data_IF_869151831268
#
_entry.id   IF_869151831268
#
_cell.length_a   1.000
_cell.length_b   1.000
_cell.length_c   1.000
_cell.angle_alpha   90.00
_cell.angle_beta   90.00
_cell.angle_gamma   90.00
#
_symmetry.space_group_name_H-M   'P 1'
#
loop_
_entity.id
_entity.type
_entity.pdbx_description
1 polymer ?
#
# COMPACT_ATOMS: atom_id res chain seq x y z
N UNK A 1 -59.55 -6.25 -13.15
CA UNK A 1 -58.94 -6.54 -12.15
C UNK A 1 -57.39 -5.65 -12.97
N UNK A 2 -57.18 -4.33 -12.13
CA UNK A 2 -56.01 -3.40 -12.46
C UNK A 2 -54.83 -3.75 -11.83
N UNK A 3 -53.64 -3.81 -12.44
CA UNK A 3 -52.50 -4.54 -12.22
C UNK A 3 -51.43 -3.54 -11.41
N UNK A 4 -51.17 -3.31 -10.61
CA UNK A 4 -50.34 -2.07 -10.11
C UNK A 4 -48.44 -2.57 -10.88
N UNK A 5 -48.09 -1.17 -11.65
CA UNK A 5 -47.19 -0.60 -11.79
C UNK A 5 -46.02 -0.30 -11.28
N UNK A 6 -45.13 -1.12 -11.08
CA UNK A 6 -43.70 -0.99 -9.69
C UNK A 6 -43.41 0.33 -10.62
N UNK A 7 -42.64 1.56 -9.73
CA UNK A 7 -42.05 2.38 -9.85
C UNK A 7 -40.43 1.63 -10.32
N UNK A 8 -39.76 2.55 -10.66
CA UNK A 8 -38.16 2.21 -11.25
C UNK A 8 -37.66 3.25 -10.68
N UNK A 9 -36.33 2.50 -9.61
CA UNK A 9 -35.46 2.72 -9.32
C UNK A 9 -34.34 3.61 -9.74
N UNK A 10 -33.89 4.12 -10.40
CA UNK A 10 -32.77 4.26 -11.48
C UNK A 10 -33.41 6.16 -11.83
N UNK A 11 -33.11 6.63 -11.16
CA UNK A 11 -33.42 7.89 -11.30
C UNK A 11 -32.69 8.68 -12.41
N UNK A 12 -32.87 9.35 -13.37
CA UNK A 12 -32.42 9.77 -14.90
C UNK A 12 -31.42 10.69 -14.20
N UNK A 13 -30.34 11.22 -14.79
CA UNK A 13 -29.97 12.78 -14.31
C UNK A 13 -31.08 13.85 -15.08
N UNK A 14 -31.03 14.92 -14.29
CA UNK A 14 -31.32 15.92 -14.86
C UNK A 14 -30.75 16.19 -16.05
N UNK A 15 -31.37 16.74 -17.28
CA UNK A 15 -31.23 17.51 -18.40
C UNK A 15 -30.18 18.81 -17.89
N UNK A 16 -29.54 18.83 -18.75
CA UNK A 16 -28.57 19.84 -18.84
C UNK A 16 -28.98 21.43 -19.30
N UNK A 17 -29.02 22.28 -18.92
CA UNK A 17 -29.55 23.32 -19.05
C UNK A 17 -28.63 24.22 -19.97
N UNK A 18 -29.05 24.72 -21.21
CA UNK A 18 -28.15 25.30 -22.01
C UNK A 18 -27.79 26.57 -21.44
N UNK A 19 -26.98 27.53 -20.41
CA UNK A 19 -26.57 28.45 -19.81
C UNK A 19 -25.64 29.55 -20.88
N UNK A 20 -26.38 30.29 -21.29
CA UNK A 20 -25.93 31.40 -22.16
C UNK A 20 -24.69 32.32 -21.65
N UNK A 21 -23.87 32.71 -22.36
CA UNK A 21 -22.15 33.36 -22.12
C UNK A 21 -22.38 34.40 -21.67
N UNK A 22 -21.90 34.45 -21.04
CA UNK A 22 -20.80 35.68 -20.78
C UNK A 22 -18.93 36.02 -20.29
N UNK A 23 -18.75 36.26 -21.37
CA UNK A 23 -17.13 37.11 -21.59
C UNK A 23 -17.67 38.59 -21.30
N UNK A 24 -16.84 39.19 -20.05
CA UNK A 24 -15.82 39.67 -20.30
C UNK A 24 -14.07 39.13 -19.71
N UNK A 25 -13.09 39.83 -20.43
CA UNK A 25 -12.25 41.01 -20.61
C UNK A 25 -11.42 40.82 -19.51
N UNK A 26 -10.17 40.97 -19.97
CA UNK A 26 -8.83 40.95 -18.90
C UNK A 26 -7.83 40.59 -19.27
N UNK A 27 -7.06 41.39 -20.59
CA UNK A 27 -5.96 41.27 -21.48
C UNK A 27 -5.10 42.16 -19.89
N UNK A 28 -4.16 41.15 -19.30
CA UNK A 28 -2.39 41.63 -18.76
C UNK A 28 -1.51 41.06 -19.46
N UNK A 29 -1.15 41.70 -20.75
CA UNK A 29 0.20 41.16 -21.78
C UNK A 29 1.32 41.61 -20.60
N UNK A 30 1.86 40.14 -19.80
CA UNK A 30 3.22 40.36 -19.16
C UNK A 30 4.13 40.02 -20.41
N UNK A 31 4.62 41.14 -20.50
CA UNK A 31 5.82 41.47 -21.42
C UNK A 31 7.18 40.79 -21.19
N UNK A 32 7.64 40.21 -21.61
CA UNK A 32 8.95 38.76 -21.09
C UNK A 32 10.09 40.17 -21.59
N UNK A 33 10.85 40.50 -20.37
CA UNK A 33 12.07 41.35 -20.98
C UNK A 33 12.95 40.11 -21.51
N UNK A 34 13.66 40.27 -22.62
CA UNK A 34 14.89 39.57 -23.03
C UNK A 34 16.01 39.48 -22.19
N UNK A 35 16.38 38.14 -21.59
CA UNK A 35 17.31 38.12 -21.02
C UNK A 35 18.64 38.22 -21.73
N UNK A 36 19.36 39.12 -20.89
CA UNK A 36 20.86 39.30 -21.65
C UNK A 36 22.02 37.91 -21.42
N UNK A 37 22.31 37.42 -22.45
CA UNK A 37 23.17 36.14 -22.54
C UNK A 37 24.55 36.81 -21.17
N UNK A 38 24.57 35.84 -20.13
CA UNK A 38 25.84 36.52 -19.18
C UNK A 38 27.18 35.78 -20.17
N UNK A 39 27.89 36.94 -20.25
CA UNK A 39 29.31 36.77 -20.69
C UNK A 39 30.09 35.52 -19.22
N UNK A 40 30.82 34.28 -20.23
CA UNK A 40 31.59 33.75 -19.12
C UNK A 40 32.73 35.16 -18.76
N UNK A 41 32.82 35.11 -17.35
CA UNK A 41 34.62 35.56 -17.52
C UNK A 41 35.85 34.89 -17.52
N UNK A 42 36.79 35.88 -18.48
CA UNK A 42 37.82 34.99 -18.83
C UNK A 42 38.85 35.13 -17.89
N UNK A 43 39.93 33.94 -17.72
CA UNK A 43 40.95 34.04 -17.31
C UNK A 43 40.69 33.60 -15.29
N UNK A 44 40.96 32.45 -15.28
CA UNK A 44 41.23 31.77 -13.89
C UNK A 44 42.59 31.03 -14.11
N UNK A 45 43.44 31.50 -13.81
CA UNK A 45 45.04 31.08 -13.88
C UNK A 45 45.06 29.48 -13.02
N UNK A 46 45.99 28.60 -13.74
CA UNK A 46 45.92 27.31 -13.69
C UNK A 46 45.78 27.01 -11.99
N UNK A 47 45.04 26.16 -11.12
CA UNK A 47 45.42 25.38 -10.09
C UNK A 47 46.86 25.06 -9.91
N UNK A 48 47.81 24.84 -9.02
CA UNK A 48 48.59 23.67 -9.04
C UNK A 48 48.10 22.73 -8.76
N UNK A 49 48.83 20.93 -8.96
CA UNK A 49 48.42 19.77 -9.00
C UNK A 49 48.39 19.81 -7.55
N UNK A 50 46.97 19.10 -6.80
CA UNK A 50 47.05 18.90 -5.47
C UNK A 50 48.10 17.79 -5.20
N UNK A 51 48.69 17.71 -3.64
CA UNK A 51 49.24 16.83 -3.06
C UNK A 51 49.12 15.43 -3.47
N UNK A 52 49.81 14.47 -3.32
CA UNK A 52 49.55 12.87 -3.05
C UNK A 52 48.92 12.43 -1.73
N UNK A 53 47.84 11.87 -1.72
CA UNK A 53 46.71 11.91 -0.85
C UNK A 53 47.67 11.21 0.00
N UNK A 54 47.40 11.22 1.60
CA UNK A 54 48.20 9.83 2.84
C UNK A 54 47.86 9.17 2.77
N UNK A 55 48.08 7.67 1.88
CA UNK A 55 47.40 6.49 2.01
C UNK A 55 47.09 6.49 3.69
N UNK A 56 46.08 6.26 4.17
CA UNK A 56 45.50 5.44 5.51
C UNK A 56 44.96 4.34 5.18
N UNK A 57 46.42 3.52 5.79
CA UNK A 57 46.65 2.30 6.42
C UNK A 57 44.93 1.79 6.54
N UNK A 58 44.29 0.59 5.65
CA UNK A 58 43.20 -0.13 5.50
C UNK A 58 43.22 -0.47 6.91
N UNK A 59 41.77 0.38 8.06
CA UNK A 59 41.89 -0.26 9.33
C UNK A 59 40.38 -1.65 9.08
N UNK A 60 40.90 -2.41 10.17
CA UNK A 60 40.11 -3.75 10.00
C UNK A 60 39.18 -2.88 11.05
N UNK A 61 37.83 -3.51 11.67
CA UNK A 61 36.75 -3.08 12.35
C UNK A 61 36.31 -2.13 12.08
N UNK A 62 35.08 -1.77 11.10
CA UNK A 62 33.94 -1.35 10.72
C UNK A 62 32.82 -2.13 11.59
N UNK A 63 32.78 -2.60 13.30
CA UNK A 63 31.63 -2.93 12.95
C UNK A 63 30.06 -1.97 12.45
N UNK A 64 29.84 -3.00 12.54
CA UNK A 64 28.33 -2.67 11.75
C UNK A 64 27.18 -2.79 12.91
N UNK A 65 26.83 -2.67 13.45
CA UNK A 65 25.80 -2.73 14.07
C UNK A 65 24.54 -2.31 13.25
N UNK A 66 24.47 -3.59 12.58
CA UNK A 66 23.16 -3.45 12.04
C UNK A 66 22.46 -3.72 12.81
N UNK A 67 21.48 -2.08 13.37
CA UNK A 67 20.23 -2.26 13.87
C UNK A 67 19.02 -2.97 13.16
N UNK A 68 18.85 -4.41 13.60
CA UNK A 68 18.01 -4.92 12.64
C UNK A 68 16.55 -4.93 13.57
N UNK A 69 15.74 -4.29 12.95
CA UNK A 69 14.10 -3.70 13.80
C UNK A 69 13.51 -5.12 13.55
N UNK A 70 13.26 -5.53 14.50
CA UNK A 70 12.06 -6.86 14.61
C UNK A 70 10.66 -6.39 14.40
N UNK A 71 9.73 -6.79 13.45
CA UNK A 71 8.46 -6.42 13.48
C UNK A 71 7.85 -7.45 14.14
N UNK A 72 6.84 -6.76 15.58
CA UNK A 72 6.52 -7.45 16.22
C UNK A 72 4.55 -7.00 16.12
N UNK A 73 4.19 -7.42 15.58
CA UNK A 73 2.41 -7.50 14.86
C UNK A 73 2.08 -7.78 16.67
N UNK A 74 1.06 -6.83 17.05
CA UNK A 74 0.36 -6.56 18.58
C UNK A 74 -1.24 -7.51 17.90
N UNK A 75 -1.35 -7.92 16.82
CA UNK A 75 -2.51 -8.53 16.06
C UNK A 75 -1.97 -10.17 15.27
N UNK A 76 -2.39 -11.02 15.58
CA UNK A 76 -2.80 -12.33 14.86
C UNK A 76 -3.35 -11.75 13.30
N UNK A 77 -4.24 -10.73 13.05
CA UNK A 77 -4.54 -10.47 12.13
C UNK A 77 -3.90 -9.27 11.34
N UNK A 78 -3.18 -9.27 10.29
CA UNK A 78 -2.53 -8.55 9.58
C UNK A 78 -3.41 -7.85 8.15
N UNK A 79 -3.73 -6.24 7.64
CA UNK A 79 -4.23 -6.35 6.72
C UNK A 79 -2.88 -5.72 5.73
N UNK A 80 -3.14 -6.13 4.73
CA UNK A 80 -1.90 -5.90 3.33
C UNK A 80 -2.89 -5.25 2.06
N UNK A 81 -2.25 -3.88 2.24
CA UNK A 81 -2.18 -2.51 0.80
C UNK A 81 -2.07 -2.92 -0.17
N UNK A 82 -2.02 -2.96 -1.59
CA UNK A 82 -1.75 -3.52 -2.37
C UNK A 82 -2.60 -2.96 -3.61
N UNK A 83 -1.91 -2.42 -4.95
CA UNK A 83 -2.81 -2.20 -5.79
C UNK A 83 -2.58 -3.44 -7.08
N UNK A 84 -2.12 -4.46 -6.46
CA UNK A 84 -1.94 -5.49 -7.49
C UNK A 84 -2.79 -6.90 -7.92
N UNK A 85 -3.57 -6.07 -9.18
CA UNK A 85 -4.75 -6.74 -9.66
C UNK A 85 -5.96 -6.25 -8.91
N UNK A 86 -5.67 -4.67 -8.86
CA UNK A 86 -6.78 -4.30 -8.62
C UNK A 86 -7.29 -3.05 -9.56
N UNK A 87 -6.30 -3.16 -11.33
CA UNK A 87 -6.14 -2.90 -11.98
C UNK A 87 -7.16 -2.61 -12.77
N UNK A 88 -8.44 -3.51 -13.07
CA UNK A 88 -9.52 -3.65 -13.62
C UNK A 88 -10.75 -2.67 -13.06
N UNK A 89 -10.91 -2.94 -11.61
CA UNK A 89 -12.11 -1.49 -10.63
C UNK A 89 -11.72 -0.37 -10.66
N UNK A 90 -10.59 -0.09 -10.66
CA UNK A 90 -10.34 1.44 -10.83
C UNK A 90 -10.87 2.26 -11.90
N UNK A 91 -10.74 1.58 -13.70
CA UNK A 91 -11.18 1.93 -14.42
C UNK A 91 -12.71 1.94 -14.24
N UNK A 92 -13.50 1.29 -13.98
CA UNK A 92 -14.67 1.26 -13.15
C UNK A 92 -15.61 2.90 -12.67
N UNK A 93 -14.51 2.63 -11.78
CA UNK A 93 -14.53 3.84 -10.85
C UNK A 93 -14.11 5.35 -11.44
N UNK A 94 -13.19 5.43 -12.65
CA UNK A 94 -13.30 6.72 -13.35
C UNK A 94 -13.91 6.71 -14.46
N UNK A 95 -15.54 5.76 -14.65
CA UNK A 95 -16.50 5.70 -15.77
C UNK A 95 -15.64 5.68 -17.00
N UNK A 96 -14.23 5.20 -17.01
CA UNK A 96 -13.35 5.19 -18.87
C UNK A 96 -14.08 3.49 -19.33
N UNK A 97 -14.23 3.22 -20.09
CA UNK A 97 -14.64 1.87 -20.92
C UNK A 97 -13.33 1.13 -20.52
N UNK A 98 -13.26 -0.32 -20.75
CA UNK A 98 -11.86 -1.12 -20.20
C UNK A 98 -10.99 -0.96 -20.97
N UNK A 99 -9.64 -0.60 -20.49
CA UNK A 99 -8.69 -0.40 -21.02
C UNK A 99 -7.64 -1.26 -20.22
N UNK A 100 -7.46 -2.42 -21.42
CA UNK A 100 -6.02 -3.50 -20.87
C UNK A 100 -4.96 -2.85 -20.78
N UNK A 101 -4.41 -2.04 -21.47
CA UNK A 101 -3.25 -1.48 -21.01
C UNK A 101 -2.37 -0.59 -20.05
N UNK A 102 -3.95 -0.42 -18.85
CA UNK A 102 -3.70 -0.38 -17.48
C UNK A 102 -3.76 -0.92 -16.59
N UNK A 103 -3.74 -2.51 -17.32
CA UNK A 103 -3.96 -3.85 -16.47
C UNK A 103 -3.15 -3.84 -15.59
N UNK A 104 -2.08 -3.60 -15.58
CA UNK A 104 -0.56 -3.35 -15.26
C UNK A 104 -0.46 -2.18 -14.53
N UNK A 105 0.09 -2.53 -13.22
CA UNK A 105 0.38 -1.17 -12.32
C UNK A 105 1.41 -0.62 -12.43
N UNK A 106 2.40 -0.82 -13.50
CA UNK A 106 3.39 0.05 -13.72
C UNK A 106 2.53 1.45 -14.91
N UNK A 107 1.79 0.98 -15.49
CA UNK A 107 1.31 1.55 -16.68
C UNK A 107 0.22 2.20 -15.82
N UNK A 108 -0.53 2.26 -14.69
CA UNK A 108 -1.35 2.59 -13.78
C UNK A 108 -0.76 3.86 -13.49
N UNK A 109 0.05 3.60 -12.88
CA UNK A 109 1.09 4.57 -11.78
C UNK A 109 1.86 6.06 -13.17
N UNK A 110 2.17 5.37 -13.89
CA UNK A 110 2.57 6.29 -15.05
C UNK A 110 1.63 7.54 -15.49
N UNK A 111 0.23 6.61 -15.81
CA UNK A 111 -1.19 7.54 -16.00
C UNK A 111 -1.50 8.54 -15.10
N UNK A 112 -1.26 8.21 -13.96
CA UNK A 112 -2.00 9.03 -12.64
C UNK A 112 -0.59 10.05 -12.19
N UNK A 113 0.72 9.84 -12.74
CA UNK A 113 2.01 10.83 -12.94
C UNK A 113 1.65 11.95 -13.95
N UNK A 114 1.10 11.31 -15.01
CA UNK A 114 1.17 12.60 -15.88
C UNK A 114 0.38 13.36 -16.02
N UNK A 115 -0.70 13.09 -14.44
CA UNK A 115 -1.86 13.92 -14.60
C UNK A 115 -2.55 14.03 -15.35
N UNK A 116 -3.96 15.05 -15.89
CA UNK A 116 -4.96 15.16 -16.24
C UNK A 116 -6.33 15.26 -15.79
N UNK A 117 -7.74 15.23 -16.12
CA UNK A 117 -8.69 15.11 -15.40
C UNK A 117 -8.83 13.84 -14.78
N UNK A 118 -8.85 12.77 -15.13
CA UNK A 118 -8.56 11.28 -14.65
C UNK A 118 -8.08 11.52 -13.17
N UNK A 119 -6.79 11.63 -12.85
CA UNK A 119 -6.48 11.76 -11.29
C UNK A 119 -7.18 12.89 -10.69
N UNK A 120 -7.44 14.27 -11.31
CA UNK A 120 -7.91 15.11 -10.18
C UNK A 120 -9.21 14.97 -10.38
N UNK A 121 -10.17 13.73 -10.94
CA UNK A 121 -11.34 13.27 -10.46
C UNK A 121 -11.06 12.20 -9.35
N UNK A 122 -10.10 11.59 -9.72
CA UNK A 122 -9.87 10.55 -8.70
C UNK A 122 -9.68 10.97 -7.23
N UNK A 123 -8.67 12.19 -7.08
CA UNK A 123 -8.61 13.12 -5.83
C UNK A 123 -9.63 13.02 -5.44
N UNK A 124 -10.27 13.91 -6.09
CA UNK A 124 -11.75 14.64 -5.20
C UNK A 124 -12.50 13.94 -4.70
N UNK A 125 -12.75 12.23 -5.53
CA UNK A 125 -13.30 10.98 -4.89
C UNK A 125 -12.54 10.75 -4.15
N UNK A 126 -11.21 10.79 -3.85
CA UNK A 126 -10.57 9.67 -2.27
C UNK A 126 -11.04 11.12 -1.40
N UNK A 127 -10.69 11.87 -1.65
CA UNK A 127 -10.77 13.43 -0.53
C UNK A 127 -12.23 13.35 -0.16
N UNK A 128 -13.55 13.05 -0.80
CA UNK A 128 -14.72 12.95 -0.12
C UNK A 128 -14.92 11.29 0.28
N UNK A 129 -14.15 10.48 0.29
CA UNK A 129 -14.70 9.04 0.90
C UNK A 129 -13.60 8.86 1.99
N UNK A 130 -12.91 9.69 1.85
CA UNK A 130 -11.47 9.69 3.15
C UNK A 130 -12.42 9.39 4.35
N UNK A 131 -12.83 10.94 4.94
CA UNK A 131 -13.69 10.98 5.96
C UNK A 131 -14.75 9.81 6.77
N UNK A 132 -15.42 9.23 5.89
CA UNK A 132 -16.22 7.98 5.71
C UNK A 132 -16.09 6.85 6.77
N UNK A 133 -14.32 7.21 6.64
CA UNK A 133 -13.11 5.96 7.35
C UNK A 133 -13.43 6.36 8.64
N UNK A 134 -13.20 7.29 9.26
CA UNK A 134 -13.05 7.96 10.91
C UNK A 134 -11.99 8.21 10.98
N UNK A 135 -10.70 7.84 9.85
CA UNK A 135 -9.39 7.30 10.35
C UNK A 135 -8.96 8.79 10.41
N UNK A 136 -8.78 9.38 11.99
CA UNK A 136 -7.93 10.32 12.57
C UNK A 136 -6.02 10.24 11.94
N UNK A 137 -6.13 8.96 11.70
CA UNK A 137 -4.20 9.19 11.33
C UNK A 137 -3.35 8.20 12.75
N UNK A 138 -2.13 8.46 12.39
CA UNK A 138 -0.97 8.21 12.64
C UNK A 138 -1.24 6.23 13.11
N UNK A 139 -1.37 5.45 11.99
CA UNK A 139 -1.28 3.94 11.91
C UNK A 139 0.24 3.68 11.41
N UNK A 140 0.75 3.11 12.08
CA UNK A 140 2.01 2.44 11.36
C UNK A 140 1.88 1.13 10.70
N UNK A 141 2.86 1.39 9.13
CA UNK A 141 2.33 0.15 8.04
C UNK A 141 4.00 0.27 7.49
N UNK A 142 4.31 -1.35 7.74
CA UNK A 142 5.35 -1.65 7.29
C UNK A 142 5.40 -1.94 5.88
N UNK A 143 6.85 -2.08 5.04
CA UNK A 143 6.70 -2.75 4.02
C UNK A 143 6.74 -3.61 4.03
N UNK A 144 5.60 -4.75 3.32
CA UNK A 144 5.77 -5.99 2.91
C UNK A 144 6.81 -6.67 2.25
N UNK A 145 7.61 -6.58 2.56
CA UNK A 145 9.04 -8.04 2.22
C UNK A 145 8.90 -8.97 3.15
N UNK A 146 10.33 -9.93 2.10
CA UNK A 146 10.07 -11.04 3.02
C UNK A 146 10.93 -11.39 4.19
N UNK A 147 11.63 -10.16 5.03
CA UNK A 147 11.96 -9.94 5.91
C UNK A 147 10.60 -9.77 7.54
N UNK A 148 9.20 -9.30 6.57
CA UNK A 148 8.06 -8.63 7.90
C UNK A 148 7.79 -10.13 7.29
N UNK A 149 7.65 -10.91 5.96
CA UNK A 149 6.94 -12.04 6.20
C UNK A 149 7.25 -13.11 7.17
N UNK A 150 8.88 -13.18 6.87
CA UNK A 150 9.46 -13.65 7.88
C UNK A 150 9.49 -13.57 9.64
N UNK A 151 9.27 -12.72 10.02
CA UNK A 151 9.15 -12.07 10.90
C UNK A 151 7.41 -12.28 12.06
N UNK A 152 6.65 -12.41 10.54
CA UNK A 152 5.21 -13.11 11.18
C UNK A 152 5.25 -14.01 11.42
N UNK A 153 5.73 -14.59 10.41
CA UNK A 153 5.74 -16.22 9.95
C UNK A 153 6.58 -17.23 11.37
N UNK A 154 7.73 -16.55 12.03
CA UNK A 154 8.34 -16.91 13.16
C UNK A 154 7.54 -16.82 14.10
N UNK A 155 7.23 -15.79 14.67
CA UNK A 155 5.73 -15.79 15.58
C UNK A 155 4.84 -17.12 15.92
N UNK A 156 4.60 -17.77 14.94
CA UNK A 156 3.41 -18.45 15.16
C UNK A 156 4.19 -20.27 15.95
N UNK A 157 5.69 -20.13 15.48
CA UNK A 157 6.22 -21.22 15.77
C UNK A 157 6.58 -20.97 17.62
N UNK A 158 6.52 -19.81 18.07
CA UNK A 158 7.20 -19.55 19.52
C UNK A 158 5.72 -19.92 20.33
N UNK A 159 4.77 -19.72 20.13
CA UNK A 159 3.60 -19.64 20.97
C UNK A 159 3.42 -21.25 20.69
N UNK A 160 3.55 -22.34 20.08
CA UNK A 160 3.54 -23.48 20.31
C UNK A 160 4.60 -24.15 21.35
N UNK A 161 3.40 -24.33 22.54
CA UNK A 161 4.07 -24.70 24.03
C UNK A 161 5.23 -25.86 23.20
N UNK A 162 6.57 -25.98 23.43
CA UNK A 162 7.49 -26.87 23.69
C UNK A 162 7.06 -28.02 24.16
N UNK A 163 6.27 -29.25 23.22
CA UNK A 163 5.33 -30.50 23.83
C UNK A 163 6.93 -31.38 24.69
N UNK A 164 6.81 -30.74 25.74
CA UNK A 164 8.02 -31.67 26.38
C UNK A 164 8.48 -33.12 25.63
N UNK A 165 9.78 -32.36 25.42
CA UNK A 165 10.03 -34.29 24.35
C UNK A 165 10.28 -34.90 25.76
N UNK A 166 9.33 -35.90 25.05
CA UNK A 166 8.78 -37.34 25.34
C UNK A 166 10.05 -37.88 25.95
N UNK A 167 11.06 -37.42 26.48
CA UNK A 167 12.09 -38.77 26.60
C UNK A 167 12.00 -40.06 27.47
N UNK A 168 10.78 -40.80 26.95
CA UNK A 168 10.05 -41.71 27.38
C UNK A 168 10.98 -43.39 26.00
N UNK A 169 12.30 -43.29 26.99
CA UNK A 169 13.20 -44.30 26.60
C UNK A 169 12.38 -45.90 27.13
N UNK A 170 11.49 -46.28 26.32
CA UNK A 170 10.66 -47.45 26.49
C UNK A 170 11.00 -48.41 25.64
N UNK A 171 11.95 -48.98 25.61
CA UNK A 171 12.02 -50.21 25.10
C UNK A 171 10.98 -51.70 25.69
N UNK A 172 10.16 -51.74 24.90
CA UNK A 172 9.18 -52.93 25.24
C UNK A 172 8.89 -53.22 23.72
N UNK A 173 9.18 -54.45 22.86
CA UNK A 173 8.45 -55.37 22.42
C UNK A 173 7.31 -55.95 23.15
N UNK A 174 5.79 -55.32 22.21
CA UNK A 174 4.78 -56.42 22.78
C UNK A 174 4.26 -55.71 21.08
N UNK A 175 4.01 -56.59 20.20
CA UNK A 175 3.06 -56.73 19.07
C UNK A 175 1.41 -56.89 19.53
N UNK A 176 0.80 -55.22 19.42
CA UNK A 176 -0.47 -55.21 19.64
C UNK A 176 -1.03 -54.23 18.74
N UNK A 177 -1.95 -55.00 18.13
CA UNK A 177 -2.62 -54.42 16.25
C UNK A 177 -3.77 -53.22 16.84
N UNK A 178 -3.87 -52.12 16.73
CA UNK A 178 -4.61 -51.10 17.61
C UNK A 178 -5.12 -51.01 16.13
N UNK A 179 -6.04 -50.95 15.65
CA UNK A 179 -6.62 -50.53 14.13
C UNK A 179 -7.90 -49.62 15.24
N UNK A 180 -7.51 -48.24 15.61
CA UNK A 180 -8.81 -47.38 15.75
C UNK A 180 -8.27 -45.79 15.68
N UNK A 181 -8.62 -45.05 15.01
CA UNK A 181 -9.53 -43.33 15.21
C UNK A 181 -8.78 -42.82 16.58
N UNK A 182 -8.17 -41.14 16.36
CA UNK A 182 -9.21 -40.24 15.22
C UNK A 182 -8.50 -38.88 15.38
N UNK A 183 -8.05 -38.29 14.12
CA UNK A 183 -9.21 -36.92 14.41
C UNK A 183 -7.71 -36.02 15.02
N UNK A 184 -6.12 -36.19 14.02
CA UNK A 184 -5.32 -35.53 14.38
C UNK A 184 -5.55 -33.47 13.45
N UNK A 185 -6.75 -33.30 13.04
CA UNK A 185 -6.74 -32.19 12.73
C UNK A 185 -7.41 -30.85 13.84
N UNK A 186 -6.99 -31.03 15.11
CA UNK A 186 -7.62 -30.16 16.01
C UNK A 186 -5.59 -29.57 15.93
N UNK A 187 -5.82 -28.21 15.74
CA UNK A 187 -5.63 -26.72 16.23
C UNK A 187 -4.11 -26.06 15.54
N UNK A 188 -4.54 -26.26 14.37
CA UNK A 188 -3.48 -25.53 13.20
C UNK A 188 -3.96 -24.05 13.05
N UNK A 189 -4.94 -23.43 14.66
CA UNK A 189 -5.76 -22.36 14.73
C UNK A 189 -5.30 -21.36 15.22
N UNK A 190 -3.94 -21.34 15.57
CA UNK A 190 -3.09 -19.99 16.12
C UNK A 190 -1.90 -18.89 14.88
N UNK A 191 -2.37 -19.14 13.85
CA UNK A 191 -1.15 -18.82 12.68
C UNK A 191 -1.99 -17.64 12.52
N UNK A 192 -1.16 -16.30 12.71
CA UNK A 192 -1.13 -15.27 11.87
C UNK A 192 -1.45 -15.45 10.71
N UNK A 193 -2.49 -14.99 9.99
CA UNK A 193 -3.32 -14.48 8.68
C UNK A 193 -3.09 -13.05 8.30
N UNK A 194 -3.19 -13.10 6.76
CA UNK A 194 -2.89 -11.85 6.58
C UNK A 194 -4.10 -11.55 5.11
N UNK A 195 -5.08 -10.34 5.85
CA UNK A 195 -6.04 -10.04 4.80
C UNK A 195 -5.35 -8.84 4.31
N UNK A 196 -5.60 -9.61 2.63
CA UNK A 196 -5.61 -8.45 1.78
C UNK A 196 -6.89 -6.88 1.66
N UNK A 197 -6.88 -6.12 1.54
CA UNK A 197 -7.96 -5.09 1.11
C UNK A 197 -8.24 -5.20 -0.30
N UNK A 198 -9.25 -5.28 -0.67
CA UNK A 198 -9.74 -5.05 -2.38
C UNK A 198 -10.58 -3.85 -2.45
N UNK A 199 -11.39 -3.06 -1.36
CA UNK A 199 -11.37 -1.50 -1.64
C UNK A 199 -10.70 -0.56 -1.86
N UNK A 200 -10.66 -0.57 -3.30
CA UNK A 200 -9.48 0.23 -3.89
C UNK A 200 -9.81 1.83 -3.54
N UNK A 201 -10.59 2.39 -3.04
CA UNK A 201 -10.50 3.72 -2.77
C UNK A 201 -10.07 3.84 -1.22
N UNK A 202 -10.43 2.73 -0.64
CA UNK A 202 -9.14 2.20 0.98
C UNK A 202 -7.65 2.31 0.71
N UNK A 203 -7.66 1.58 0.16
CA UNK A 203 -6.09 1.19 -0.48
C UNK A 203 -5.39 2.45 -1.34
N UNK A 204 -5.88 3.40 -2.04
CA UNK A 204 -5.86 4.13 -2.56
C UNK A 204 -4.96 5.28 -1.67
N UNK A 205 -6.21 5.48 -0.84
CA UNK A 205 -6.13 6.14 0.22
C UNK A 205 -5.20 6.48 1.43
N UNK A 206 -4.87 4.87 1.71
CA UNK A 206 -3.27 4.23 2.74
C UNK A 206 -2.75 4.82 1.60
N UNK A 207 -2.41 4.09 0.42
CA UNK A 207 -1.13 4.04 -0.39
C UNK A 207 -0.75 5.61 -0.58
N UNK A 208 -1.84 6.53 -0.82
CA UNK A 208 -1.57 8.04 -1.51
C UNK A 208 -0.79 9.01 -0.15
N UNK A 209 -1.82 8.77 1.03
CA UNK A 209 -1.79 9.65 2.07
C UNK A 209 -0.03 8.92 3.46
N UNK A 210 0.00 7.74 2.97
CA UNK A 210 1.26 7.49 4.22
C UNK A 210 2.83 7.45 3.70
N UNK A 211 3.18 8.54 4.56
CA UNK A 211 4.73 9.38 4.70
C UNK A 211 5.65 8.52 5.71
N UNK A 212 6.88 7.97 5.16
CA UNK A 212 7.46 7.23 6.14
C UNK A 212 7.09 6.28 6.89
N UNK A 213 6.43 5.10 6.40
CA UNK A 213 5.52 4.36 7.60
C UNK A 213 4.44 5.05 7.97
N UNK A 214 4.42 6.28 8.05
CA UNK A 214 2.91 6.43 8.92
C UNK A 214 1.92 7.14 7.93
N UNK A 215 0.83 6.64 8.49
CA UNK A 215 -0.84 7.26 7.70
C UNK A 215 -1.03 8.56 8.38
N UNK A 216 -1.16 9.22 7.67
CA UNK A 216 -1.48 10.82 8.06
C UNK A 216 -2.38 10.91 7.43
N UNK A 217 -3.67 11.43 8.22
CA UNK A 217 -5.18 11.36 7.88
C UNK A 217 -5.34 12.59 7.04
N UNK A 218 -4.27 14.12 7.15
CA UNK A 218 -4.60 15.46 7.00
C UNK A 218 -3.35 15.20 5.61
N UNK A 219 -2.67 14.32 5.51
CA UNK A 219 -1.73 14.73 4.12
C UNK A 219 -2.43 14.61 3.12
N UNK A 220 -1.95 15.22 2.13
CA UNK A 220 -2.10 15.43 0.91
C UNK A 220 -1.77 14.21 0.03
N UNK A 221 -2.99 13.85 -1.05
CA UNK A 221 -2.69 12.81 -1.88
C UNK A 221 -1.78 12.72 -2.98
N UNK A 222 -0.90 12.07 -2.74
CA UNK A 222 0.27 12.12 -3.67
C UNK A 222 -0.08 10.53 -4.29
N UNK A 223 0.52 10.50 -5.71
CA UNK A 223 -0.29 9.78 -7.01
C UNK A 223 1.06 9.23 -7.38
N UNK A 224 2.56 9.70 -6.25
CA UNK A 224 4.06 9.13 -7.15
C UNK A 224 4.00 7.68 -7.09
N UNK A 225 4.68 7.54 -8.24
CA UNK A 225 4.67 5.85 -8.62
C UNK A 225 5.45 5.14 -7.28
N UNK A 226 6.47 5.73 -6.89
CA UNK A 226 6.75 4.95 -5.54
C UNK A 226 5.84 4.39 -4.14
N UNK A 227 5.36 5.43 -4.28
CA UNK A 227 4.11 5.37 -3.12
C UNK A 227 2.74 4.47 -3.33
N UNK A 228 2.81 4.71 -4.57
CA UNK A 228 1.35 3.52 -5.36
C UNK A 228 2.05 1.89 -5.71
N UNK A 229 3.45 1.76 -5.78
CA UNK A 229 3.87 0.40 -6.45
C UNK A 229 4.09 -0.52 -4.71
N UNK A 230 3.97 0.37 -3.84
CA UNK A 230 4.86 -0.53 -2.92
C UNK A 230 3.28 -1.47 -2.31
N UNK A 231 3.70 -2.60 -1.74
CA UNK A 231 2.67 -3.22 -0.79
C UNK A 231 2.94 -3.11 0.75
N UNK A 232 1.94 -2.48 1.66
CA UNK A 232 2.21 -1.88 2.93
C UNK A 232 1.20 -3.07 3.71
N UNK A 233 1.79 -3.22 4.88
CA UNK A 233 1.06 -4.17 5.81
C UNK A 233 0.93 -3.17 7.67
N UNK A 234 0.27 -3.30 7.75
CA UNK A 234 -0.74 -3.13 9.34
C UNK A 234 -1.32 -4.00 9.74
N UNK A 235 -0.89 -4.17 11.35
CA UNK A 235 -1.87 -4.57 12.43
C UNK A 235 -2.54 -3.74 13.15
N UNK A 236 -3.19 -2.79 12.65
CA UNK A 236 -4.13 -1.64 13.86
C UNK A 236 -5.19 -1.89 13.16
N UNK A 237 -6.19 -2.57 14.88
CA UNK A 237 -7.24 -2.81 14.52
C UNK A 237 -8.10 -1.53 14.13
N UNK A 238 -8.33 -0.30 13.35
CA UNK A 238 -9.36 0.41 13.39
C UNK A 238 -8.86 -0.42 11.71
N UNK A 239 -7.41 -0.04 10.82
CA UNK A 239 -7.47 -0.55 9.36
C UNK A 239 -7.94 -2.02 9.67
N UNK A 240 -7.84 -3.08 10.09
CA UNK A 240 -8.04 -3.75 10.14
C UNK A 240 -9.37 -4.07 9.88
N UNK A 241 -10.51 -4.02 10.77
CA UNK A 241 -12.34 -3.64 11.04
C UNK A 241 -12.42 -3.20 9.82
N UNK A 242 -12.14 -2.05 9.09
CA UNK A 242 -12.70 -1.09 7.96
C UNK A 242 -11.96 -2.21 6.62
N UNK A 243 -10.78 -2.66 6.43
CA UNK A 243 -10.82 -3.71 5.50
C UNK A 243 -11.83 -4.83 5.79
N UNK A 244 -12.20 -5.38 6.78
CA UNK A 244 -12.96 -6.30 6.64
C UNK A 244 -14.44 -5.63 6.59
N UNK A 245 -14.62 -4.14 7.01
CA UNK A 245 -16.12 -3.95 6.67
C UNK A 245 -16.35 -3.67 5.28
N UNK A 246 -15.27 -3.16 4.44
CA UNK A 246 -15.35 -2.58 3.01
C UNK A 246 -15.21 -3.78 1.69
N UNK A 247 -14.07 -5.14 2.40
CA UNK A 247 -13.87 -5.80 1.87
C UNK A 247 -13.12 -6.37 1.65
N UNK A 248 -12.06 -7.57 1.54
CA UNK A 248 -10.88 -8.00 2.12
C UNK A 248 -10.55 -9.45 1.59
N UNK A 249 -9.71 -10.16 0.82
CA UNK A 249 -9.63 -11.42 0.70
C UNK A 249 -8.62 -11.90 1.99
N UNK A 250 -8.97 -13.38 2.22
CA UNK A 250 -7.69 -13.80 3.40
C UNK A 250 -6.85 -14.35 2.19
N UNK A 251 -5.15 -14.11 2.42
CA UNK A 251 -4.34 -14.88 1.92
C UNK A 251 -3.31 -15.39 2.96
N UNK A 252 -3.43 -16.37 2.83
CA UNK A 252 -2.65 -17.66 3.86
C UNK A 252 -1.06 -17.00 3.76
N UNK A 253 -0.32 -16.52 4.88
CA UNK A 253 0.95 -16.82 4.98
C UNK A 253 1.54 -17.51 4.28
N UNK A 254 1.91 -17.65 3.02
CA UNK A 254 2.64 -18.81 2.30
C UNK A 254 3.28 -19.95 3.68
N UNK A 255 2.86 -20.67 3.18
CA UNK A 255 3.73 -22.68 3.88
C UNK A 255 4.78 -22.46 2.60
#
# INVERSE_FOLDING_TARGET
MTQPTKPNPFGQPPASVPGTGQKPGGLLSRTSAPAKPLTPPAGRPAAPPPPPAPRFGSAPFQPSTRVEWDFVPVLRVLVRFDLRGLGDPLHRLLGHPLNLDYGTLGNLSKALEKGGDAPEALRAYLDTVWPTYELGGAALLYAWDDAVKTAVSRRVSVDKPLKPANSGQNNSDDDDFSEDTSSDEADNSDAAFCLRAIDLGLVLNVLARTRTNLLLGSASLSFDRRLLERALVTDDPRLVALARATGSIEEGLLK
#
